data_IF_622272328543
#
_entry.id   IF_622272328543
#
_cell.length_a   1.000
_cell.length_b   1.000
_cell.length_c   1.000
_cell.angle_alpha   90.00
_cell.angle_beta   90.00
_cell.angle_gamma   90.00
#
_symmetry.space_group_name_H-M   'P 1'
#
loop_
_entity.id
_entity.type
_entity.pdbx_description
1 polymer ?
#
# COMPACT_ATOMS: atom_id res chain seq x y z
N UNK A 1 -15.62 -0.56 23.33
CA UNK A 1 -13.76 -0.53 23.65
C UNK A 1 -12.95 0.50 23.57
N UNK A 2 -12.19 0.80 24.70
CA UNK A 2 -12.07 1.63 25.58
C UNK A 2 -10.95 2.02 24.24
N UNK A 3 -10.17 3.24 24.12
CA UNK A 3 -9.34 3.83 23.36
C UNK A 3 -7.87 3.67 23.94
N UNK A 4 -7.85 2.73 24.55
CA UNK A 4 -6.47 2.65 25.72
C UNK A 4 -5.75 1.90 25.35
N UNK A 5 -6.01 0.64 24.41
CA UNK A 5 -5.05 -0.26 24.38
C UNK A 5 -4.44 -0.02 23.26
N UNK A 6 -4.34 1.14 22.38
CA UNK A 6 -3.64 1.41 21.61
C UNK A 6 -2.35 2.05 21.52
N UNK A 7 -0.93 1.62 21.42
CA UNK A 7 0.13 2.25 21.72
C UNK A 7 0.14 3.11 20.37
N UNK A 8 0.63 4.79 20.65
CA UNK A 8 0.92 5.16 19.56
C UNK A 8 2.47 5.71 19.63
N UNK A 9 2.99 6.38 18.50
CA UNK A 9 4.55 6.76 18.29
C UNK A 9 4.71 7.43 17.28
N UNK A 10 5.15 8.75 17.33
CA UNK A 10 5.24 9.69 16.53
C UNK A 10 6.63 10.38 16.67
N UNK A 11 7.17 10.17 15.03
CA UNK A 11 8.25 10.89 15.25
C UNK A 11 8.71 12.61 15.83
N UNK A 12 9.57 13.06 15.70
CA UNK A 12 10.20 13.94 16.10
C UNK A 12 9.24 15.43 15.36
N UNK A 13 8.21 15.81 16.22
CA UNK A 13 7.78 17.15 14.99
C UNK A 13 6.52 16.95 14.97
N UNK A 14 6.29 15.79 14.49
CA UNK A 14 4.79 15.09 14.55
C UNK A 14 3.99 15.09 15.96
N UNK A 15 2.97 15.19 16.67
CA UNK A 15 2.08 14.75 17.74
C UNK A 15 1.12 14.64 17.68
N UNK A 16 -0.06 13.90 18.50
CA UNK A 16 -1.32 13.66 17.97
C UNK A 16 -2.05 14.75 17.85
N UNK A 17 -2.14 16.05 18.30
CA UNK A 17 -2.50 17.02 18.50
C UNK A 17 -2.95 17.74 16.57
N UNK A 18 -1.22 17.52 15.93
CA UNK A 18 -1.18 17.56 14.46
C UNK A 18 -2.03 16.94 13.62
N UNK A 19 -1.76 15.30 14.11
CA UNK A 19 -2.20 14.43 13.54
C UNK A 19 -4.49 14.78 13.21
N UNK A 20 -4.50 14.86 14.57
CA UNK A 20 -5.90 15.66 14.45
C UNK A 20 -6.53 16.57 14.21
N UNK A 21 -5.30 17.40 13.98
CA UNK A 21 -5.93 18.72 13.03
C UNK A 21 -5.54 18.46 11.60
N UNK A 22 -4.76 18.23 10.86
CA UNK A 22 -4.73 17.20 9.62
C UNK A 22 -5.84 16.61 9.59
N UNK A 23 -6.57 15.77 10.41
CA UNK A 23 -7.51 14.86 10.03
C UNK A 23 -9.20 15.95 9.60
N UNK A 24 -9.01 16.52 10.46
CA UNK A 24 -10.14 18.08 10.70
C UNK A 24 -10.05 18.40 9.29
N UNK A 25 -8.88 19.33 9.09
CA UNK A 25 -8.83 19.95 7.84
C UNK A 25 -9.22 19.08 6.65
N UNK A 26 -8.93 18.16 6.56
CA UNK A 26 -9.34 16.56 5.32
C UNK A 26 -10.91 17.55 5.43
N UNK A 27 -11.38 16.60 6.00
CA UNK A 27 -12.67 16.62 6.24
C UNK A 27 -13.78 18.29 6.22
N UNK A 28 -12.94 19.45 6.73
CA UNK A 28 -13.68 20.57 6.72
C UNK A 28 -13.36 20.96 4.88
N UNK A 29 -12.13 20.88 3.88
CA UNK A 29 -11.49 20.57 2.76
C UNK A 29 -12.96 20.17 1.99
N UNK A 30 -13.55 18.65 2.51
CA UNK A 30 -14.42 17.92 1.74
C UNK A 30 -15.45 18.26 1.77
N UNK A 31 -15.87 18.98 2.63
CA UNK A 31 -17.52 19.74 2.94
C UNK A 31 -17.39 20.92 1.84
N UNK A 32 -16.46 21.84 2.12
CA UNK A 32 -16.45 22.62 1.22
C UNK A 32 -16.25 22.38 0.21
N UNK A 33 -15.37 21.79 -0.75
CA UNK A 33 -15.47 21.40 -2.25
C UNK A 33 -16.84 20.07 -2.83
N UNK A 34 -17.47 20.20 -1.82
CA UNK A 34 -18.01 18.51 -2.56
C UNK A 34 -17.67 17.43 -2.89
N UNK A 35 -16.63 17.29 -2.96
CA UNK A 35 -15.47 16.26 -3.45
C UNK A 35 -14.50 15.68 -1.91
N UNK A 36 -14.19 14.27 -2.32
CA UNK A 36 -12.81 14.00 -0.97
C UNK A 36 -11.42 15.45 -1.01
N UNK A 37 -11.19 15.52 0.17
CA UNK A 37 -9.84 16.22 0.08
C UNK A 37 -8.70 15.91 -0.68
N UNK A 38 -8.09 16.36 -1.50
CA UNK A 38 -6.95 16.40 -1.78
C UNK A 38 -5.05 15.71 -0.80
N UNK A 39 -5.77 16.28 0.10
CA UNK A 39 -5.12 16.08 1.44
C UNK A 39 -5.26 14.02 1.79
N UNK A 40 -5.92 13.23 1.65
CA UNK A 40 -6.82 12.34 1.87
C UNK A 40 -6.50 11.73 0.79
N UNK A 41 -5.98 11.86 -0.74
CA UNK A 41 -5.38 11.44 -1.54
C UNK A 41 -3.70 10.96 -0.91
N UNK A 42 -3.07 11.60 -0.56
CA UNK A 42 -2.01 11.35 -0.04
C UNK A 42 -1.50 10.67 0.90
N UNK A 43 -3.02 10.50 1.81
CA UNK A 43 -2.28 9.25 3.04
C UNK A 43 -2.41 8.24 2.73
N UNK A 44 -1.69 7.19 3.77
CA UNK A 44 -1.36 5.65 3.26
C UNK A 44 -1.25 5.47 4.08
N UNK A 45 -1.29 3.60 4.54
CA UNK A 45 -1.05 2.92 5.61
C UNK A 45 -1.21 1.53 5.16
N UNK A 46 0.00 0.99 5.90
CA UNK A 46 0.83 -0.45 5.94
C UNK A 46 0.48 -1.13 7.16
N UNK A 47 -0.35 -2.20 7.42
CA UNK A 47 -0.69 -2.99 8.24
C UNK A 47 -0.18 -4.39 8.25
N UNK A 48 0.89 -4.69 9.59
CA UNK A 48 1.19 -6.03 9.67
C UNK A 48 0.36 -6.38 10.82
N UNK A 49 -0.22 -7.67 10.53
CA UNK A 49 -0.98 -8.21 11.84
C UNK A 49 -0.25 -9.63 12.35
N UNK A 50 -0.06 -9.94 13.77
CA UNK A 50 0.90 -11.33 14.58
C UNK A 50 0.30 -11.59 15.77
N UNK A 51 0.19 -13.37 15.20
CA UNK A 51 -0.27 -13.89 16.39
C UNK A 51 0.44 -13.96 17.68
N UNK A 52 1.41 -13.71 17.53
CA UNK A 52 2.41 -14.42 18.88
C UNK A 52 3.11 -12.64 19.69
N UNK A 53 3.33 -12.59 20.92
CA UNK A 53 3.48 -11.31 21.25
C UNK A 53 5.17 -11.59 21.38
N UNK A 54 5.71 -11.88 21.02
CA UNK A 54 7.39 -12.23 21.02
C UNK A 54 7.58 -11.54 20.01
N UNK A 55 6.85 -12.11 18.40
CA UNK A 55 7.14 -11.53 17.53
C UNK A 55 6.56 -10.15 17.04
N UNK A 56 5.13 -9.93 17.86
CA UNK A 56 4.77 -8.34 18.17
C UNK A 56 6.23 -7.53 18.39
N UNK A 57 6.71 -7.61 19.69
CA UNK A 57 7.32 -7.05 20.33
C UNK A 57 8.48 -6.77 19.35
N UNK A 58 9.22 -8.23 18.36
CA UNK A 58 10.34 -7.86 17.92
C UNK A 58 10.31 -6.64 16.23
N UNK A 59 8.79 -7.51 16.16
CA UNK A 59 8.42 -5.97 15.02
C UNK A 59 7.68 -4.86 15.32
N UNK A 60 7.44 -4.33 16.70
CA UNK A 60 7.20 -3.20 16.77
C UNK A 60 8.84 -2.15 17.36
N UNK A 61 9.66 -2.93 17.45
CA UNK A 61 10.81 -2.48 18.00
C UNK A 61 11.39 -1.92 16.77
N UNK A 62 11.41 -2.65 15.52
CA UNK A 62 11.86 -2.78 14.56
C UNK A 62 10.88 -1.09 13.79
N UNK A 63 10.17 -1.22 13.61
CA UNK A 63 9.06 -0.45 13.06
C UNK A 63 9.33 0.88 13.57
N UNK A 64 9.21 1.15 15.22
CA UNK A 64 9.27 2.34 16.30
C UNK A 64 10.65 2.93 15.75
N UNK A 65 11.84 1.95 15.05
CA UNK A 65 13.18 3.20 15.19
C UNK A 65 13.03 3.50 13.58
N UNK A 66 12.53 3.13 12.74
CA UNK A 66 12.07 3.73 11.48
C UNK A 66 11.40 4.87 11.76
N UNK A 67 9.87 4.54 11.99
CA UNK A 67 9.12 5.36 12.09
C UNK A 67 9.71 7.28 13.26
N UNK A 68 10.58 6.77 14.08
CA UNK A 68 10.88 7.62 14.49
C UNK A 68 11.88 8.85 13.50
N UNK A 69 12.78 8.17 12.70
CA UNK A 69 13.26 8.99 11.45
C UNK A 69 12.36 9.82 10.80
N UNK A 70 11.16 10.01 10.47
CA UNK A 70 10.42 10.50 9.87
C UNK A 70 9.80 11.43 10.08
N UNK A 71 9.38 12.05 9.02
CA UNK A 71 8.75 13.33 9.65
C UNK A 71 7.32 13.17 9.11
N UNK A 72 6.76 12.57 8.34
CA UNK A 72 5.23 12.20 8.12
C UNK A 72 4.49 11.06 8.29
N UNK A 73 5.49 10.15 9.17
CA UNK A 73 4.49 8.80 9.13
C UNK A 73 4.66 8.76 10.67
N UNK A 74 3.92 7.81 11.11
CA UNK A 74 3.05 7.35 12.58
C UNK A 74 3.10 6.00 12.42
N UNK A 75 2.89 5.42 13.73
CA UNK A 75 3.23 4.15 14.12
C UNK A 75 1.46 4.40 15.11
N UNK A 76 0.89 3.56 15.16
CA UNK A 76 -0.63 2.72 16.12
C UNK A 76 0.03 1.71 16.02
N UNK A 77 0.03 0.69 17.40
CA UNK A 77 -0.04 -0.67 17.86
C UNK A 77 -1.06 -1.15 18.31
N UNK A 78 -1.38 -2.19 18.46
CA UNK A 78 -1.91 -2.84 19.54
C UNK A 78 -1.71 -4.57 19.53
N UNK A 79 -1.25 -4.39 20.96
CA UNK A 79 -0.89 -5.98 21.49
C UNK A 79 -1.43 -7.14 20.63
N UNK A 80 -1.33 -8.46 20.15
CA UNK A 80 -2.06 -9.88 20.45
C UNK A 80 -2.75 -9.83 22.11
N UNK A 81 -3.59 -10.54 21.80
CA UNK A 81 -4.74 -11.07 23.11
C UNK A 81 -4.80 -12.58 23.18
N UNK A 82 -4.59 -13.57 23.60
CA UNK A 82 -4.37 -15.03 23.61
C UNK A 82 -5.59 -15.22 24.15
N UNK A 83 -6.25 -14.76 25.06
CA UNK A 83 -7.60 -14.77 25.76
C UNK A 83 -9.16 -14.45 24.52
N UNK A 84 -8.49 -13.38 23.67
CA UNK A 84 -9.89 -13.08 22.97
C UNK A 84 -9.73 -13.97 21.35
N UNK A 85 -8.11 -14.55 21.56
CA UNK A 85 -7.69 -15.43 19.88
C UNK A 85 -7.82 -14.13 18.98
N UNK A 86 -7.32 -12.78 19.66
CA UNK A 86 -7.25 -11.46 18.71
C UNK A 86 -5.88 -10.91 18.39
N UNK A 87 -5.52 -10.98 16.92
CA UNK A 87 -4.22 -11.02 16.33
C UNK A 87 -4.03 -9.47 17.12
N UNK A 88 -2.39 -9.09 17.06
CA UNK A 88 -1.70 -8.19 17.29
C UNK A 88 -2.08 -7.45 16.00
N UNK A 89 -1.42 -5.86 16.02
CA UNK A 89 -1.58 -5.29 14.93
C UNK A 89 -0.22 -4.08 14.59
N UNK A 90 0.22 -3.65 13.79
CA UNK A 90 1.10 -2.41 13.70
C UNK A 90 1.03 -2.31 12.46
N UNK A 91 -0.22 -0.79 12.91
CA UNK A 91 -0.25 0.33 11.51
C UNK A 91 0.45 1.20 11.44
N UNK A 92 1.43 1.45 10.45
CA UNK A 92 2.10 2.36 9.92
C UNK A 92 1.22 3.53 8.55
N UNK A 93 0.99 4.50 9.51
CA UNK A 93 0.33 5.41 8.44
C UNK A 93 0.86 6.96 8.25
N UNK A 94 1.35 7.45 6.88
CA UNK A 94 1.64 8.90 6.80
C UNK A 94 1.25 9.22 5.78
N UNK A 95 1.08 10.60 5.95
CA UNK A 95 0.40 11.60 4.91
C UNK A 95 0.94 11.57 3.61
N UNK A 96 2.12 11.55 3.50
CA UNK A 96 3.36 12.04 2.44
C UNK A 96 3.46 10.41 1.40
N UNK A 97 3.33 10.62 -0.13
CA UNK A 97 3.44 9.22 -0.59
C UNK A 97 4.70 8.49 -0.59
N UNK A 98 5.90 9.91 -0.81
CA UNK A 98 7.08 9.46 -0.94
C UNK A 98 7.69 8.92 0.39
N UNK A 99 7.31 9.55 1.42
CA UNK A 99 7.65 9.45 2.38
C UNK A 99 7.50 7.81 2.77
N UNK A 100 5.85 7.30 2.56
CA UNK A 100 5.28 6.19 2.88
C UNK A 100 6.01 5.15 2.09
N UNK A 101 6.66 5.19 0.96
CA UNK A 101 7.15 4.23 0.27
C UNK A 101 8.44 3.78 0.52
N UNK A 102 9.00 4.88 1.26
CA UNK A 102 10.73 4.41 1.08
C UNK A 102 10.70 4.23 3.06
N UNK A 103 9.53 4.59 3.85
CA UNK A 103 9.93 4.36 5.20
C UNK A 103 8.84 2.41 4.73
N UNK A 104 7.93 2.32 4.12
CA UNK A 104 7.43 0.85 4.08
C UNK A 104 8.80 0.04 3.59
N UNK A 105 9.22 0.40 2.86
CA UNK A 105 10.44 -0.22 1.85
C UNK A 105 12.04 -0.95 3.23
N UNK A 106 11.90 -0.18 3.92
CA UNK A 106 12.69 0.06 5.20
C UNK A 106 11.95 -1.11 5.94
N UNK A 107 10.49 -0.95 6.47
CA UNK A 107 10.11 -1.89 7.20
C UNK A 107 10.32 -3.13 6.70
N UNK A 108 9.78 -3.71 5.11
CA UNK A 108 10.11 -4.99 4.50
C UNK A 108 11.00 -5.29 5.09
N UNK A 109 12.26 -4.72 4.53
CA UNK A 109 13.63 -4.85 4.54
C UNK A 109 14.18 -5.37 5.76
N UNK A 110 13.70 -4.68 6.84
CA UNK A 110 13.99 -5.33 8.40
C UNK A 110 13.04 -6.39 8.98
N UNK A 111 11.87 -6.44 8.09
CA UNK A 111 11.04 -7.46 8.32
C UNK A 111 11.54 -8.91 8.19
N UNK A 112 12.04 -8.90 6.27
CA UNK A 112 12.76 -9.76 6.16
C UNK A 112 13.72 -10.43 6.69
N UNK A 113 14.89 -9.28 6.88
CA UNK A 113 15.94 -9.48 7.50
C UNK A 113 15.57 -10.34 8.98
N UNK A 114 14.64 -10.11 10.11
CA UNK A 114 14.51 -10.85 10.73
C UNK A 114 13.59 -11.66 11.16
N UNK A 115 13.39 -12.35 9.83
CA UNK A 115 12.03 -13.32 9.99
C UNK A 115 11.41 -13.39 10.46
N UNK A 116 10.80 -12.00 9.95
CA UNK A 116 9.27 -11.46 10.66
C UNK A 116 8.29 -11.79 9.29
N UNK A 117 8.56 -11.46 7.99
CA UNK A 117 7.78 -12.20 6.99
C UNK A 117 8.50 -12.41 6.10
N UNK A 118 7.74 -13.61 5.50
CA UNK A 118 8.55 -14.77 4.18
C UNK A 118 8.94 -13.89 2.76
N UNK A 119 7.94 -12.93 2.82
CA UNK A 119 7.68 -12.28 1.56
C UNK A 119 7.86 -10.96 1.57
N UNK A 120 8.29 -10.60 0.42
CA UNK A 120 8.86 -8.72 0.39
C UNK A 120 7.74 -7.52 0.30
N UNK A 121 6.91 -7.80 1.21
CA UNK A 121 5.29 -7.40 0.76
C UNK A 121 4.74 -7.38 2.38
N UNK A 122 4.34 -6.01 2.74
CA UNK A 122 3.14 -5.88 3.95
C UNK A 122 2.01 -5.03 3.01
N UNK A 123 0.68 -5.58 3.27
CA UNK A 123 -0.36 -5.34 2.98
C UNK A 123 -0.65 -3.40 3.11
N UNK A 124 -0.88 -2.93 1.88
CA UNK A 124 -1.19 -1.46 2.09
C UNK A 124 -1.94 -1.05 1.53
N UNK A 125 -3.01 0.11 2.02
CA UNK A 125 -4.27 1.02 1.28
C UNK A 125 -4.17 2.63 1.57
N UNK A 126 -4.86 3.46 0.92
CA UNK A 126 -4.97 4.66 1.22
C UNK A 126 -5.41 4.80 2.62
N UNK A 127 -4.73 6.16 3.41
CA UNK A 127 -5.42 6.22 4.62
C UNK A 127 -6.97 7.05 4.51
N UNK A 128 -7.66 7.23 3.14
CA UNK A 128 -8.98 8.51 2.85
C UNK A 128 -9.89 7.17 3.07
N UNK A 129 -9.87 6.07 3.20
CA UNK A 129 -11.24 5.18 2.80
C UNK A 129 -11.99 5.27 3.31
N UNK A 130 -12.41 6.51 4.44
CA UNK A 130 -13.63 6.72 5.14
C UNK A 130 -14.66 7.92 4.31
N UNK A 131 -14.17 7.77 3.19
CA UNK A 131 -14.47 8.79 2.78
C UNK A 131 -15.41 7.38 1.56
N UNK A 132 -15.00 6.18 1.56
CA UNK A 132 -15.72 5.10 0.54
C UNK A 132 -16.87 4.92 0.92
N UNK A 133 -17.40 5.24 1.66
CA UNK A 133 -19.24 5.25 1.92
C UNK A 133 -19.48 6.26 1.07
N UNK A 134 -18.96 7.38 1.20
CA UNK A 134 -19.90 8.23 0.56
C UNK A 134 -19.84 8.25 -1.37
N UNK A 135 -18.57 8.42 -1.49
CA UNK A 135 -18.24 9.07 -2.89
C UNK A 135 -17.70 7.02 -3.77
N UNK A 136 -17.55 6.00 -3.22
CA UNK A 136 -17.53 4.51 -3.39
C UNK A 136 -15.72 4.43 -3.53
N UNK A 137 -14.84 3.62 -3.71
CA UNK A 137 -13.84 2.77 -3.60
C UNK A 137 -13.15 4.39 -4.57
N UNK A 138 -12.08 4.69 -4.00
CA UNK A 138 -10.91 5.42 -4.08
C UNK A 138 -10.73 5.74 -5.53
N UNK A 139 -10.96 4.55 -6.85
CA UNK A 139 -10.56 4.95 -7.75
C UNK A 139 -11.98 5.58 -8.59
N UNK A 140 -13.63 5.38 -8.10
CA UNK A 140 -13.68 6.19 -8.19
C UNK A 140 -14.19 7.79 -8.24
N UNK A 141 -13.85 8.41 -6.87
CA UNK A 141 -13.26 9.75 -6.95
C UNK A 141 -11.88 10.21 -7.59
N UNK A 142 -10.82 9.30 -7.64
CA UNK A 142 -9.89 10.20 -8.77
C UNK A 142 -10.10 10.16 -10.46
N UNK A 143 -10.98 8.96 -10.54
CA UNK A 143 -11.87 9.36 -11.92
C UNK A 143 -12.51 10.51 -12.09
N UNK A 144 -13.43 10.59 -10.96
CA UNK A 144 -14.45 11.81 -10.97
C UNK A 144 -14.36 13.18 -10.76
N UNK A 145 -13.21 13.34 -10.04
CA UNK A 145 -13.14 14.38 -9.12
C UNK A 145 -11.31 15.00 -8.93
N UNK A 146 -10.27 13.52 -9.62
CA UNK A 146 -9.01 14.12 -10.36
C UNK A 146 -8.59 13.44 -11.38
N UNK A 147 -9.35 13.45 -12.26
CA UNK A 147 -8.92 13.68 -14.01
C UNK A 147 -7.62 13.19 -14.19
N UNK A 148 -6.99 14.46 -13.79
CA UNK A 148 -5.79 15.06 -14.02
C UNK A 148 -4.50 13.95 -13.24
N UNK A 149 -5.17 12.84 -12.06
CA UNK A 149 -4.15 11.94 -11.59
C UNK A 149 -4.48 10.53 -12.24
N UNK A 150 -5.47 10.45 -13.00
CA UNK A 150 -5.09 9.45 -13.55
C UNK A 150 -5.88 9.48 -15.40
N UNK A 151 -5.14 9.67 -16.29
CA UNK A 151 -5.91 9.65 -17.15
C UNK A 151 -6.24 8.71 -18.05
N UNK A 152 -7.41 8.42 -17.84
CA UNK A 152 -8.04 7.69 -18.62
C UNK A 152 -8.03 7.00 -19.99
N UNK A 153 -7.21 8.07 -20.68
CA UNK A 153 -6.67 7.68 -22.17
C UNK A 153 -5.81 6.62 -22.31
N UNK A 154 -4.41 6.52 -21.08
CA UNK A 154 -3.41 5.32 -21.42
C UNK A 154 -4.25 4.10 -20.42
N UNK A 155 -5.52 4.04 -20.20
CA UNK A 155 -5.78 3.31 -19.65
C UNK A 155 -6.33 2.03 -20.86
N UNK A 156 -7.19 3.11 -21.74
CA UNK A 156 -7.74 2.20 -22.90
C UNK A 156 -6.79 1.20 -23.42
N UNK A 157 -5.66 2.14 -23.72
CA UNK A 157 -4.58 1.96 -25.10
C UNK A 157 -3.54 0.90 -24.21
N UNK A 158 -3.33 0.84 -22.94
CA UNK A 158 -2.49 0.02 -22.28
C UNK A 158 -1.95 -1.42 -22.54
N UNK A 159 -0.84 -1.28 -22.96
CA UNK A 159 -0.04 -2.48 -23.49
C UNK A 159 0.55 -3.00 -21.80
N UNK A 160 0.14 -4.47 -21.39
CA UNK A 160 0.30 -5.10 -20.25
C UNK A 160 1.38 -6.37 -21.03
N UNK A 161 2.27 -6.60 -20.74
CA UNK A 161 2.91 -7.95 -20.99
C UNK A 161 3.20 -8.79 -20.03
N UNK A 162 2.42 -9.96 -19.75
CA UNK A 162 2.89 -11.01 -18.63
C UNK A 162 4.15 -11.21 -18.24
N UNK A 163 4.81 -11.09 -17.10
CA UNK A 163 6.35 -11.45 -16.83
C UNK A 163 6.79 -12.78 -16.48
N UNK A 164 5.77 -13.91 -17.08
CA UNK A 164 6.31 -15.02 -16.62
C UNK A 164 6.52 -15.76 -18.60
N UNK A 165 6.09 -15.49 -19.51
CA UNK A 165 5.10 -16.01 -20.61
C UNK A 165 5.79 -14.81 -21.75
N UNK A 166 5.95 -13.61 -21.37
CA UNK A 166 6.26 -12.50 -22.53
C UNK A 166 4.60 -12.97 -23.00
N UNK A 167 3.49 -13.44 -22.64
CA UNK A 167 2.37 -13.20 -23.48
C UNK A 167 1.68 -11.65 -23.67
N UNK A 168 0.84 -10.92 -24.63
CA UNK A 168 0.32 -9.80 -24.24
C UNK A 168 -0.73 -10.65 -23.41
N UNK A 169 -1.62 -9.45 -22.12
CA UNK A 169 -2.30 -9.71 -21.15
C UNK A 169 -3.28 -8.71 -21.91
N UNK A 170 -4.80 -9.68 -21.82
CA UNK A 170 -6.17 -9.10 -22.56
C UNK A 170 -6.69 -8.53 -21.12
N UNK A 171 -7.48 -7.62 -22.01
CA UNK A 171 -8.52 -6.49 -21.14
C UNK A 171 -9.53 -7.41 -20.79
N UNK A 172 -9.61 -7.48 -19.42
CA UNK A 172 -11.30 -7.77 -19.02
C UNK A 172 -11.94 -6.59 -18.58
N UNK A 173 -12.76 -6.95 -17.84
CA UNK A 173 -14.13 -5.89 -17.17
C UNK A 173 -13.71 -5.02 -16.28
N UNK A 174 -12.51 -5.90 -15.31
CA UNK A 174 -12.27 -5.35 -14.22
C UNK A 174 -10.49 -5.40 -13.72
N UNK A 175 -9.88 -6.24 -14.89
CA UNK A 175 -8.44 -5.82 -15.24
C UNK A 175 -7.80 -6.70 -15.96
N UNK A 176 -6.52 -7.02 -15.89
CA UNK A 176 -5.80 -7.40 -17.89
C UNK A 176 -5.56 -9.40 -16.82
N UNK A 177 -6.02 -10.17 -17.57
CA UNK A 177 -5.65 -11.02 -17.45
C UNK A 177 -4.65 -11.93 -18.23
N UNK A 178 -3.52 -12.87 -18.14
CA UNK A 178 -2.81 -13.77 -19.19
C UNK A 178 -3.36 -14.72 -19.36
N UNK A 179 -3.67 -14.76 -20.94
CA UNK A 179 -4.50 -16.16 -21.48
C UNK A 179 -3.55 -17.41 -21.26
N UNK A 180 -2.58 -17.63 -20.97
CA UNK A 180 -1.58 -18.90 -20.71
C UNK A 180 -1.44 -19.33 -19.50
N UNK A 181 -0.89 -18.21 -18.67
CA UNK A 181 -0.15 -18.90 -17.35
C UNK A 181 -1.52 -18.47 -16.40
N UNK A 182 -2.49 -17.50 -16.23
CA UNK A 182 -3.79 -17.53 -15.82
C UNK A 182 -3.02 -16.28 -14.71
N UNK A 183 -2.45 -15.61 -15.20
CA UNK A 183 -1.86 -13.73 -14.41
C UNK A 183 -2.85 -13.50 -14.34
N UNK A 184 -4.08 -12.73 -12.94
CA UNK A 184 -4.38 -11.38 -13.37
C UNK A 184 -4.40 -10.40 -12.50
N UNK A 185 -4.04 -9.12 -13.34
CA UNK A 185 -3.93 -7.82 -12.37
C UNK A 185 -4.92 -7.42 -12.31
N UNK A 186 -5.52 -6.80 -11.14
CA UNK A 186 -6.35 -5.79 -11.21
C UNK A 186 -6.50 -4.37 -11.90
N UNK A 187 -7.69 -4.13 -11.64
CA UNK A 187 -7.61 -2.30 -12.57
C UNK A 187 -7.23 -1.54 -11.63
N UNK A 188 -7.60 -1.78 -10.45
CA UNK A 188 -7.18 -1.02 -9.16
C UNK A 188 -5.69 -1.10 -8.65
N UNK A 189 -5.04 -2.05 -9.33
CA UNK A 189 -3.26 -1.69 -8.96
C UNK A 189 -3.00 -1.13 -10.48
N UNK A 190 -3.16 -1.25 -11.41
CA UNK A 190 -3.15 -0.52 -12.65
C UNK A 190 -3.15 0.96 -12.54
N UNK A 191 -4.66 1.51 -11.76
CA UNK A 191 -5.13 3.02 -11.77
C UNK A 191 -3.52 3.64 -10.71
N UNK A 192 -3.64 2.83 -9.63
CA UNK A 192 -2.42 2.65 -8.29
C UNK A 192 -0.89 3.23 -9.33
N UNK A 193 -0.54 2.31 -10.27
CA UNK A 193 0.58 2.51 -10.82
C UNK A 193 0.89 3.29 -11.96
N UNK A 194 -0.30 3.61 -12.26
CA UNK A 194 -0.57 5.30 -13.87
C UNK A 194 -0.27 6.43 -12.71
N UNK A 195 -0.98 6.37 -11.20
CA UNK A 195 -0.62 7.64 -10.64
C UNK A 195 0.71 7.85 -9.63
N UNK A 196 0.99 6.60 -9.59
CA UNK A 196 2.09 6.93 -9.00
C UNK A 196 3.45 6.25 -9.31
N UNK A 197 3.51 5.91 -10.59
CA UNK A 197 4.97 5.31 -11.19
C UNK A 197 4.64 3.78 -11.41
N UNK A 198 4.55 3.44 -9.97
CA UNK A 198 4.62 1.79 -9.57
C UNK A 198 3.36 1.55 -8.50
N UNK A 199 2.90 0.17 -8.40
CA UNK A 199 2.46 -0.45 -7.41
C UNK A 199 2.52 -1.66 -7.34
N UNK A 200 2.55 -2.11 -6.19
CA UNK A 200 3.00 -3.59 -5.66
C UNK A 200 1.41 -4.39 -5.68
N UNK A 201 1.60 -5.90 -6.05
CA UNK A 201 0.87 -6.62 -6.19
C UNK A 201 1.00 -8.12 -5.23
N UNK A 202 0.58 -8.08 -4.17
CA UNK A 202 0.21 -10.00 -3.97
C UNK A 202 -0.89 -10.30 -4.53
N UNK A 203 -0.82 -11.40 -5.15
CA UNK A 203 -1.70 -12.35 -5.79
C UNK A 203 -2.25 -13.32 -4.31
N UNK A 204 -3.82 -13.35 -4.60
CA UNK A 204 -4.27 -14.08 -3.10
C UNK A 204 -5.01 -14.96 -2.92
N UNK A 205 -4.82 -15.75 -4.42
CA UNK A 205 -5.94 -16.46 -5.17
C UNK A 205 -5.20 -17.27 -6.34
N UNK A 206 -5.28 -19.00 -6.62
CA UNK A 206 -4.87 -19.52 -7.90
C UNK A 206 -3.29 -19.79 -7.85
N UNK A 207 -3.24 -20.05 -9.44
CA UNK A 207 -2.03 -20.73 -9.38
C UNK A 207 -0.49 -19.90 -8.97
N UNK A 208 -0.60 -18.36 -8.84
CA UNK A 208 0.54 -17.43 -8.94
C UNK A 208 -0.04 -16.93 -7.19
N UNK A 209 -0.58 -17.42 -5.81
CA UNK A 209 -0.81 -17.32 -5.25
C UNK A 209 0.50 -16.78 -4.47
N UNK A 210 0.58 -15.96 -3.83
CA UNK A 210 2.05 -15.87 -2.74
C UNK A 210 2.60 -14.85 -3.29
N UNK A 211 2.59 -14.79 -4.85
CA UNK A 211 3.62 -14.06 -5.89
C UNK A 211 3.49 -12.66 -5.65
N UNK A 212 4.46 -11.95 -5.61
CA UNK A 212 4.45 -10.33 -4.95
C UNK A 212 4.91 -10.00 -6.53
N UNK A 213 4.57 -9.04 -7.09
CA UNK A 213 4.59 -8.24 -8.80
C UNK A 213 4.84 -6.83 -7.89
N UNK A 214 5.68 -6.22 -8.96
CA UNK A 214 5.46 -4.58 -9.14
C UNK A 214 5.26 -4.31 -10.59
N UNK A 215 4.14 -3.32 -10.52
CA UNK A 215 3.66 -2.79 -11.95
C UNK A 215 4.84 -1.78 -11.75
N UNK A 216 5.12 -1.13 -12.87
CA UNK A 216 5.82 -0.02 -13.00
C UNK A 216 5.47 0.92 -14.32
N UNK A 217 4.76 1.90 -14.73
CA UNK A 217 3.93 2.58 -15.31
C UNK A 217 5.38 3.11 -16.24
N UNK A 218 5.24 3.08 -17.43
CA UNK A 218 6.11 3.91 -18.63
C UNK A 218 5.01 4.49 -19.30
N UNK A 219 4.78 5.91 -19.14
CA UNK A 219 4.34 6.88 -19.59
C UNK A 219 4.20 6.78 -21.37
N UNK A 220 3.53 6.40 -22.41
CA UNK A 220 2.40 7.18 -22.10
C UNK A 220 1.24 5.67 -22.48
N UNK A 221 1.54 4.54 -22.44
CA UNK A 221 0.11 3.63 -22.61
C UNK A 221 1.38 2.17 -22.34
N UNK A 222 2.51 1.38 -21.77
CA UNK A 222 2.93 0.57 -21.13
C UNK A 222 3.37 0.96 -19.45
N UNK A 223 2.56 -0.53 -19.40
CA UNK A 223 2.71 -0.99 -17.49
C UNK A 223 3.55 -2.45 -17.84
N UNK A 224 4.77 -2.12 -17.41
CA UNK A 224 6.10 -3.53 -16.78
C UNK A 224 6.09 -3.94 -15.98
N UNK A 225 5.18 -5.48 -15.67
CA UNK A 225 5.50 -6.06 -14.50
C UNK A 225 6.76 -6.79 -14.21
N UNK A 226 7.24 -7.04 -13.21
CA UNK A 226 8.31 -7.96 -12.20
C UNK A 226 7.85 -8.73 -11.19
N UNK A 227 8.34 -9.53 -11.04
CA UNK A 227 8.31 -10.20 -9.88
C UNK A 227 8.94 -10.26 -8.79
N UNK A 228 9.23 -9.66 -8.08
CA UNK A 228 9.99 -9.51 -6.87
C UNK A 228 10.80 -10.29 -5.82
N UNK A 229 10.40 -11.37 -6.18
CA UNK A 229 11.14 -12.68 -5.69
C UNK A 229 12.27 -13.06 -6.42
N UNK A 230 11.89 -12.49 -8.13
CA UNK A 230 13.36 -12.95 -8.69
C UNK A 230 14.05 -11.61 -9.04
N UNK A 231 13.62 -10.23 -8.59
CA UNK A 231 14.70 -9.57 -8.16
C UNK A 231 16.27 -9.88 -7.25
N UNK A 232 16.07 -10.23 -6.40
CA UNK A 232 16.72 -11.12 -5.54
C UNK A 232 17.74 -12.16 -5.68
N UNK A 233 17.13 -12.94 -7.00
CA UNK A 233 18.03 -14.26 -6.90
C UNK A 233 19.14 -13.45 -8.33
N UNK A 234 18.75 -12.57 -8.98
CA UNK A 234 19.46 -11.45 -10.13
C UNK A 234 20.40 -10.55 -9.14
N UNK A 235 20.13 -9.91 -8.04
CA UNK A 235 21.47 -9.33 -7.23
C UNK A 235 21.97 -9.93 -6.14
N UNK A 236 21.93 -11.48 -6.32
CA UNK A 236 22.82 -12.42 -5.34
C UNK A 236 23.37 -13.07 -6.39
N UNK A 237 23.23 -12.95 -7.42
CA UNK A 237 24.01 -13.60 -9.12
C UNK A 237 25.37 -12.57 -9.46
N UNK A 238 25.31 -11.32 -8.85
CA UNK A 238 26.21 -10.10 -9.21
C UNK A 238 27.16 -9.75 -8.03
N UNK A 239 27.48 -10.93 -6.58
CA UNK A 239 27.98 -10.65 -6.14
C UNK A 239 29.17 -12.09 -5.89
#
# INVERSE_FOLDING_TARGET
>A
MRKDDWIRIYPQGLNEDAVKNYCRECREETKEQGKPSPKAMNCWKTVYEVEYEDLFTKALDKAKKIVLETKHCWLEARKPDEYTGRKGAIIIVCWDHNEFRETRRKIIEEYMKEQLIEEPYLPYRRGGNYYDKEYGPWRLWALKYYPEKLPVQDIIELKIVCPNDSTPMEREAKGFKCGLCGLYIPETIIYEAIELGEAEYKVKTGFHKNNVYTLKYRPPDRVEIVRKQAERELSSSEE
#
